data_IF_056224861246
#
_entry.id   IF_056224861246
#
_cell.length_a   1.000
_cell.length_b   1.000
_cell.length_c   1.000
_cell.angle_alpha   90.00
_cell.angle_beta   90.00
_cell.angle_gamma   90.00
#
_symmetry.space_group_name_H-M   'P 1'
#
loop_
_entity.id
_entity.type
_entity.pdbx_description
1 polymer ?
#
# COMPACT_ATOMS: atom_id res chain seq x y z
N UNK A 1 -9.67 -1.82 2.66
CA UNK A 1 -10.03 -0.32 2.99
C UNK A 1 -11.03 -0.66 3.84
N UNK A 2 -12.34 0.00 3.59
CA UNK A 2 -13.38 0.50 4.99
C UNK A 2 -13.21 0.20 6.03
N UNK A 3 -12.74 -1.43 6.85
CA UNK A 3 -12.11 -1.31 8.23
C UNK A 3 -11.34 -0.85 8.43
N UNK A 4 -9.96 -0.48 8.02
CA UNK A 4 -8.86 0.59 8.07
C UNK A 4 -9.78 1.77 8.56
N UNK A 5 -10.20 2.44 7.59
CA UNK A 5 -11.29 3.89 7.80
C UNK A 5 -12.15 3.84 9.34
N UNK A 6 -12.65 2.83 9.40
CA UNK A 6 -13.85 2.50 10.63
C UNK A 6 -13.07 2.97 11.95
N UNK A 7 -11.45 1.71 11.73
CA UNK A 7 -10.98 1.75 12.88
C UNK A 7 -10.16 2.81 13.17
N UNK A 8 -9.50 4.28 12.55
CA UNK A 8 -9.36 5.55 12.04
C UNK A 8 -10.21 6.27 12.79
N UNK A 9 -11.66 6.03 12.57
CA UNK A 9 -12.57 6.76 12.96
C UNK A 9 -12.70 6.73 14.58
N UNK A 10 -12.47 5.02 14.74
CA UNK A 10 -13.00 5.08 16.52
C UNK A 10 -11.61 5.16 17.33
N UNK A 11 -10.71 5.65 16.68
CA UNK A 11 -9.61 6.04 17.28
C UNK A 11 -9.39 7.54 18.05
N UNK A 12 -9.78 7.70 16.41
CA UNK A 12 -10.25 9.87 16.88
C UNK A 12 -11.28 10.06 17.84
N UNK A 13 -12.19 9.02 17.89
CA UNK A 13 -13.36 9.17 18.44
C UNK A 13 -12.69 9.23 20.39
N UNK A 14 -11.85 8.51 20.53
CA UNK A 14 -11.02 8.08 21.67
C UNK A 14 -10.08 9.39 22.15
N UNK A 15 -9.86 10.13 21.42
CA UNK A 15 -8.71 10.89 21.00
C UNK A 15 -7.18 10.82 20.49
N UNK A 16 -7.04 9.66 20.45
CA UNK A 16 -6.29 9.18 19.54
C UNK A 16 -5.91 9.59 17.95
N UNK A 17 -5.39 10.41 18.29
CA UNK A 17 -5.19 11.15 16.91
C UNK A 17 -3.76 11.33 15.61
N UNK A 18 -2.74 10.65 16.87
CA UNK A 18 -1.21 10.26 16.79
C UNK A 18 -1.29 9.32 17.37
N UNK A 19 0.04 8.32 16.44
CA UNK A 19 1.00 7.16 17.43
C UNK A 19 0.72 6.02 16.80
N UNK A 20 1.20 4.62 17.19
CA UNK A 20 1.66 3.66 16.70
C UNK A 20 0.38 2.93 15.95
N UNK A 21 -1.11 2.90 16.60
CA UNK A 21 -2.00 2.48 16.30
C UNK A 21 -2.82 2.91 14.97
N UNK A 22 -2.55 4.40 14.91
CA UNK A 22 -2.82 5.29 13.98
C UNK A 22 -2.24 4.80 13.00
N UNK A 23 -0.40 5.03 12.71
CA UNK A 23 0.42 5.08 11.81
C UNK A 23 0.02 3.94 11.28
N UNK A 24 0.25 2.49 12.02
CA UNK A 24 -0.65 1.24 11.08
C UNK A 24 -1.58 1.63 10.44
N UNK A 25 -2.55 2.15 11.00
CA UNK A 25 -3.93 2.39 10.25
C UNK A 25 -4.06 3.25 9.15
N UNK A 26 -3.00 3.89 8.99
CA UNK A 26 -2.18 5.11 7.87
C UNK A 26 -1.78 4.29 6.81
N UNK A 27 -0.49 3.51 7.39
CA UNK A 27 0.04 2.69 5.98
C UNK A 27 -0.66 1.32 5.93
N UNK A 28 -1.59 0.98 6.46
CA UNK A 28 -2.47 0.09 6.24
C UNK A 28 -3.42 0.73 4.73
N UNK A 29 -3.87 1.87 4.81
CA UNK A 29 -4.89 2.47 3.69
C UNK A 29 -3.98 3.35 3.09
N UNK A 30 -2.72 3.90 3.34
CA UNK A 30 -1.73 4.19 1.78
C UNK A 30 -1.25 2.73 0.61
N UNK A 31 -1.20 1.42 1.47
CA UNK A 31 -1.05 0.19 1.28
C UNK A 31 -2.46 -0.28 0.29
N UNK A 32 -3.20 -0.07 0.66
CA UNK A 32 -4.72 -0.39 -0.16
C UNK A 32 -4.48 0.79 -1.31
N UNK A 33 -4.26 2.05 -1.13
CA UNK A 33 -4.50 3.02 -2.53
C UNK A 33 -3.50 3.17 -3.43
N UNK A 34 -2.29 2.13 -3.32
CA UNK A 34 -1.45 2.12 -4.15
C UNK A 34 -1.72 0.71 -4.97
N UNK A 35 -1.59 -0.28 -4.04
CA UNK A 35 -2.63 -1.38 -5.05
C UNK A 35 -3.55 -0.98 -5.99
N UNK A 36 -4.84 -0.36 -5.31
CA UNK A 36 -5.79 -0.16 -6.36
C UNK A 36 -5.46 0.92 -7.10
N UNK A 37 -4.45 1.62 -7.78
CA UNK A 37 -3.56 2.29 -8.52
C UNK A 37 -3.26 1.42 -8.84
N UNK A 38 -2.50 0.65 -8.89
CA UNK A 38 -1.80 -0.71 -9.82
C UNK A 38 -2.72 -1.41 -10.68
N UNK A 39 -3.78 -1.89 -9.79
CA UNK A 39 -4.52 -2.84 -10.32
C UNK A 39 -5.83 -2.11 -11.48
N UNK A 40 -5.44 -0.78 -11.63
CA UNK A 40 -6.62 0.45 -12.54
C UNK A 40 -5.15 0.41 -13.54
N UNK A 41 -4.33 0.56 -13.53
CA UNK A 41 -3.33 0.49 -14.56
C UNK A 41 -3.26 -0.74 -15.71
N UNK A 42 -2.92 -1.97 -14.89
CA UNK A 42 -3.19 -3.20 -15.35
C UNK A 42 -4.93 -3.36 -15.93
N UNK A 43 -5.62 -3.05 -15.76
CA UNK A 43 -7.47 -3.00 -16.12
C UNK A 43 -7.06 -2.14 -17.24
N UNK A 44 -6.72 -1.10 -17.58
CA UNK A 44 -6.54 -0.13 -18.27
C UNK A 44 -5.61 -0.96 -19.69
N UNK A 45 -4.37 -1.88 -19.94
CA UNK A 45 -3.78 -2.62 -20.31
C UNK A 45 -2.80 -1.51 -20.53
N UNK A 46 -2.25 -0.89 -19.75
CA UNK A 46 -1.05 0.73 -19.82
C UNK A 46 0.40 -0.56 -19.37
N UNK A 47 -0.08 -1.25 -18.41
CA UNK A 47 0.86 -2.54 -18.13
C UNK A 47 0.08 -3.90 -17.90
N UNK A 48 0.92 -4.71 -18.12
CA UNK A 48 0.76 -6.06 -17.26
C UNK A 48 1.52 -6.20 -16.32
N UNK A 49 0.44 -7.30 -15.73
CA UNK A 49 0.47 -7.93 -14.64
C UNK A 49 2.21 -8.21 -14.33
N UNK A 50 2.52 -8.61 -14.87
CA UNK A 50 4.59 -8.41 -14.53
C UNK A 50 5.07 -7.23 -14.54
N UNK A 51 4.69 -6.36 -15.07
CA UNK A 51 5.35 -5.26 -14.74
C UNK A 51 5.00 -4.42 -13.86
N UNK A 52 3.77 -4.25 -13.12
CA UNK A 52 2.82 -3.82 -12.26
C UNK A 52 3.61 -4.94 -11.32
N UNK A 53 3.54 -5.95 -10.96
CA UNK A 53 4.63 -6.29 -9.83
C UNK A 53 6.00 -6.10 -9.44
N UNK A 54 6.94 -5.94 -10.42
CA UNK A 54 8.12 -5.41 -10.99
C UNK A 54 7.85 -3.58 -10.36
N UNK A 55 6.83 -3.03 -10.67
CA UNK A 55 7.02 -1.73 -9.96
C UNK A 55 7.22 -1.87 -8.34
N UNK A 56 6.13 -2.78 -8.07
CA UNK A 56 5.49 -2.92 -7.09
C UNK A 56 7.16 -3.46 -5.81
N UNK A 57 7.58 -3.87 -6.56
CA UNK A 57 8.99 -4.81 -5.86
C UNK A 57 9.97 -3.48 -5.74
N UNK A 58 10.13 -2.57 -7.00
CA UNK A 58 11.13 -1.86 -6.77
C UNK A 58 10.75 -0.58 -6.08
N UNK A 59 9.64 -0.32 -5.77
CA UNK A 59 8.89 0.41 -4.80
C UNK A 59 9.11 0.29 -3.66
N UNK A 60 9.00 -1.19 -2.79
CA UNK A 60 9.26 -1.49 -1.96
C UNK A 60 10.80 -1.80 -1.06
N UNK A 61 11.35 -1.71 -2.11
CA UNK A 61 13.02 -1.78 -2.72
C UNK A 61 13.43 -3.32 -2.07
N UNK A 62 12.54 -4.17 -3.20
CA UNK A 62 12.97 -5.75 -2.66
C UNK A 62 13.29 -6.18 -3.40
N UNK A 63 14.54 -5.49 -4.24
CA UNK A 63 15.40 -5.29 -5.08
C UNK A 63 16.31 -6.92 -4.98
N UNK A 64 15.96 -8.05 -5.41
CA UNK A 64 16.68 -9.04 -4.90
C UNK A 64 18.30 -9.15 -5.67
N UNK A 65 18.97 -8.77 -5.14
CA UNK A 65 20.63 -8.48 -4.94
C UNK A 65 20.72 -9.83 -6.19
N UNK A 66 20.85 -9.62 -7.42
CA UNK A 66 21.25 -10.52 -8.12
C UNK A 66 22.89 -10.75 -8.06
N UNK A 67 23.02 -12.39 -7.67
CA UNK A 67 24.51 -12.68 -7.47
C UNK A 67 25.09 -12.26 -8.95
N UNK A 68 25.86 -10.75 -9.06
CA UNK A 68 26.80 -11.05 -9.76
C UNK A 68 27.93 -12.19 -10.40
N UNK A 69 27.45 -13.33 -11.61
CA UNK A 69 28.64 -14.22 -12.64
C UNK A 69 29.87 -13.43 -12.30
#
# INVERSE_FOLDING_TARGET
MAGWRSRLGVLASRGETSGPRVDEARAALSWWRLRAAVDREVASGLVDQDQADSVLEALLGLETAMPST
#
